data_IF_833946185359
#
_entry.id   IF_833946185359
#
_cell.length_a   1.000
_cell.length_b   1.000
_cell.length_c   1.000
_cell.angle_alpha   90.00
_cell.angle_beta   90.00
_cell.angle_gamma   90.00
#
_symmetry.space_group_name_H-M   'P 1'
#
loop_
_entity.id
_entity.type
_entity.pdbx_description
1 polymer ?
#
# COMPACT_ATOMS: atom_id res chain seq x y z
N UNK A 1 8.29 25.29 5.46
CA UNK A 1 6.33 25.18 5.71
C UNK A 1 5.90 26.77 5.86
N UNK A 2 6.94 28.10 5.73
CA UNK A 2 6.14 29.33 6.22
C UNK A 2 4.94 29.74 5.48
N UNK A 3 4.60 29.56 4.50
CA UNK A 3 3.52 29.88 3.76
C UNK A 3 2.46 29.78 4.34
N UNK A 4 1.69 30.69 5.05
CA UNK A 4 0.86 30.72 5.92
C UNK A 4 -0.44 29.95 6.39
N UNK A 5 -0.34 28.57 5.09
CA UNK A 5 -1.69 27.86 5.65
C UNK A 5 -0.62 26.56 5.91
N UNK A 6 0.50 25.97 5.13
CA UNK A 6 1.07 24.49 5.02
C UNK A 6 1.56 23.72 6.69
N UNK A 7 1.50 24.25 7.51
CA UNK A 7 1.66 24.08 8.59
C UNK A 7 0.44 23.91 9.14
N UNK A 8 -0.91 24.48 9.28
CA UNK A 8 -2.01 24.72 9.58
C UNK A 8 -2.63 22.98 8.86
N UNK A 9 -2.72 22.97 7.20
CA UNK A 9 -3.10 21.99 6.74
C UNK A 9 -2.46 20.61 7.27
N UNK A 10 -0.68 20.69 7.68
CA UNK A 10 -0.81 19.00 7.97
C UNK A 10 -1.19 18.83 9.62
N UNK A 11 -1.21 19.85 10.92
CA UNK A 11 -1.38 19.88 11.74
C UNK A 11 -3.25 19.34 11.60
N UNK A 12 -4.06 20.25 10.68
CA UNK A 12 -5.52 19.86 10.46
C UNK A 12 -5.35 18.33 9.78
N UNK A 13 -4.57 18.00 8.91
CA UNK A 13 -4.60 16.81 8.80
C UNK A 13 -4.31 15.49 9.75
N UNK A 14 -3.49 15.76 10.82
CA UNK A 14 -2.91 14.81 11.80
C UNK A 14 -4.30 14.72 12.73
N UNK A 15 -4.99 15.87 12.96
CA UNK A 15 -6.32 15.90 13.76
C UNK A 15 -7.29 15.02 13.22
N UNK A 16 -7.12 15.20 12.14
CA UNK A 16 -8.54 14.06 10.98
C UNK A 16 -7.77 12.64 11.23
N UNK A 17 -6.58 12.39 11.29
CA UNK A 17 -6.02 11.00 11.34
C UNK A 17 -6.95 10.53 13.01
N UNK A 18 -6.25 11.20 13.60
CA UNK A 18 -6.45 11.25 15.25
C UNK A 18 -7.76 11.03 15.80
N UNK A 19 -8.49 12.06 15.10
CA UNK A 19 -10.07 11.13 15.19
C UNK A 19 -10.69 10.03 14.76
N UNK A 20 -9.91 9.55 13.21
CA UNK A 20 -10.48 7.90 12.63
C UNK A 20 -9.46 7.04 13.77
N UNK A 21 -8.74 7.32 14.41
CA UNK A 21 -7.98 6.01 15.09
C UNK A 21 -9.19 5.46 16.03
N UNK A 22 -9.17 3.89 16.69
CA UNK A 22 -9.31 3.36 17.45
C UNK A 22 -8.99 3.87 18.68
N UNK A 23 -9.70 3.77 19.77
CA UNK A 23 -9.17 4.13 21.04
C UNK A 23 -7.69 3.32 21.67
N UNK A 24 -7.94 1.86 20.59
CA UNK A 24 -6.64 1.34 21.30
C UNK A 24 -5.48 1.39 20.57
N UNK A 25 -5.20 2.21 19.34
CA UNK A 25 -4.68 2.43 18.84
C UNK A 25 -3.63 3.11 19.20
N UNK A 26 -2.02 2.72 18.50
CA UNK A 26 -0.70 3.39 19.67
C UNK A 26 -0.57 4.35 18.32
N UNK A 27 0.02 5.92 18.74
CA UNK A 27 0.12 6.77 17.81
C UNK A 27 1.78 7.66 18.28
N UNK A 28 2.42 8.11 17.45
CA UNK A 28 3.57 8.63 17.62
C UNK A 28 3.53 9.49 16.59
N UNK A 29 4.42 10.77 17.03
CA UNK A 29 4.22 12.05 16.39
C UNK A 29 5.26 12.45 15.85
N UNK A 30 6.26 12.71 15.10
CA UNK A 30 7.27 13.22 14.53
C UNK A 30 7.63 14.52 13.98
N UNK A 31 8.08 15.78 14.50
CA UNK A 31 7.91 16.95 13.79
C UNK A 31 9.40 17.19 13.40
N UNK A 32 10.02 17.48 11.90
CA UNK A 32 10.75 17.75 11.62
C UNK A 32 10.61 19.18 10.67
N UNK A 33 12.13 20.04 10.73
CA UNK A 33 12.21 20.87 9.86
C UNK A 33 14.09 20.52 9.72
N UNK A 34 15.22 21.58 10.12
CA UNK A 34 16.21 21.28 10.15
C UNK A 34 16.91 20.09 10.98
N UNK A 35 16.27 19.89 11.89
CA UNK A 35 16.19 18.96 13.05
C UNK A 35 15.15 17.83 13.19
N UNK A 36 14.96 16.67 14.11
CA UNK A 36 13.74 15.95 13.67
C UNK A 36 13.82 15.60 15.08
N UNK A 37 12.48 15.93 15.85
CA UNK A 37 11.63 16.10 17.23
C UNK A 37 10.56 15.08 17.00
N UNK A 38 10.84 14.34 18.13
CA UNK A 38 9.60 13.19 18.83
C UNK A 38 8.64 14.22 19.40
N UNK A 39 7.69 14.41 19.17
CA UNK A 39 6.66 14.99 19.84
C UNK A 39 6.12 14.30 21.10
N UNK A 40 5.13 13.20 20.89
CA UNK A 40 5.13 12.07 21.64
C UNK A 40 5.65 11.05 20.97
N UNK A 41 5.60 9.81 21.77
CA UNK A 41 5.83 8.41 21.50
C UNK A 41 5.30 7.66 22.22
N UNK A 42 4.49 6.44 21.90
CA UNK A 42 3.70 5.07 22.30
C UNK A 42 2.32 5.53 22.94
N UNK A 43 1.82 6.69 22.50
CA UNK A 43 0.65 7.41 23.25
C UNK A 43 -0.55 6.47 22.81
N UNK A 44 -1.27 5.84 23.76
CA UNK A 44 -2.56 5.18 22.85
C UNK A 44 -3.76 6.67 22.41
N UNK A 45 -4.28 6.32 21.29
CA UNK A 45 -5.08 7.27 20.88
C UNK A 45 -6.43 7.35 21.92
N UNK A 46 -6.64 6.59 22.62
CA UNK A 46 -7.45 7.05 23.40
C UNK A 46 -7.21 8.98 24.68
N UNK A 47 -6.74 9.09 24.41
CA UNK A 47 -6.04 9.84 24.86
C UNK A 47 -5.92 11.26 23.67
N UNK A 48 -6.93 11.12 22.83
CA UNK A 48 -6.83 12.37 21.72
C UNK A 48 -6.68 13.36 22.20
N UNK A 49 -7.64 14.20 23.56
CA UNK A 49 -7.69 15.44 24.37
C UNK A 49 -5.88 16.26 24.28
N UNK A 50 -5.66 14.99 24.46
CA UNK A 50 -4.28 15.37 25.09
C UNK A 50 -2.72 15.61 23.70
N UNK A 51 -3.64 14.63 22.89
CA UNK A 51 -2.94 14.56 21.65
C UNK A 51 -2.85 15.95 20.76
N UNK A 52 -3.57 16.49 20.56
CA UNK A 52 -4.84 17.41 20.00
C UNK A 52 -3.83 18.85 20.62
N UNK A 53 -3.99 18.83 21.92
CA UNK A 53 -3.58 20.23 22.43
C UNK A 53 -1.67 20.05 22.42
N UNK A 54 -1.23 19.13 21.75
CA UNK A 54 0.42 18.13 21.87
C UNK A 54 0.57 19.08 20.48
N UNK A 55 -0.26 18.42 19.64
CA UNK A 55 -0.21 18.99 17.78
C UNK A 55 0.11 20.47 17.58
N UNK A 56 -1.17 21.03 18.58
CA UNK A 56 -1.65 22.63 18.09
C UNK A 56 -0.27 23.39 18.42
N UNK A 57 0.58 22.73 19.27
CA UNK A 57 1.70 23.51 19.73
C UNK A 57 2.88 23.55 19.01
N UNK A 58 3.07 22.67 17.98
CA UNK A 58 3.82 22.25 17.13
C UNK A 58 4.44 23.84 16.47
N UNK A 59 5.57 24.27 15.70
CA UNK A 59 5.88 25.33 14.92
C UNK A 59 6.66 24.98 13.93
N UNK A 60 7.07 26.15 13.29
CA UNK A 60 7.73 25.62 11.93
C UNK A 60 9.23 26.20 12.26
N UNK A 61 10.25 25.63 11.31
CA UNK A 61 11.51 25.65 11.61
C UNK A 61 11.71 25.55 9.87
N UNK A 62 12.67 26.33 9.07
CA UNK A 62 12.67 26.76 7.54
C UNK A 62 13.22 26.18 6.63
N UNK A 63 13.47 24.68 7.41
CA UNK A 63 14.53 23.73 6.76
C UNK A 63 13.61 22.47 6.69
N UNK A 64 13.82 20.89 5.93
CA UNK A 64 13.70 19.79 5.63
C UNK A 64 14.06 18.25 5.63
N UNK A 65 14.14 18.02 6.90
CA UNK A 65 14.95 16.54 6.88
C UNK A 65 14.26 15.83 7.33
N UNK A 66 14.13 15.39 5.21
CA UNK A 66 12.50 14.22 5.28
C UNK A 66 13.13 12.98 5.90
N UNK A 67 14.63 12.43 5.89
CA UNK A 67 15.05 11.31 5.45
C UNK A 67 15.24 11.19 7.20
N UNK A 68 15.68 11.97 7.84
CA UNK A 68 16.26 11.89 9.41
C UNK A 68 14.54 11.54 9.80
N UNK A 69 13.42 12.30 9.58
CA UNK A 69 12.14 11.83 10.12
C UNK A 69 11.50 10.92 9.68
N UNK A 70 12.03 9.81 8.62
CA UNK A 70 11.68 8.79 7.90
C UNK A 70 11.94 7.72 8.98
N UNK A 71 13.55 8.16 9.48
CA UNK A 71 14.22 6.93 10.07
C UNK A 71 13.91 6.84 11.43
N UNK A 72 13.63 8.22 12.06
CA UNK A 72 13.32 8.42 13.45
C UNK A 72 11.41 7.65 13.47
N UNK A 73 10.80 8.14 12.87
CA UNK A 73 9.11 7.03 12.80
C UNK A 73 9.62 5.80 12.50
N UNK A 74 10.46 5.31 11.62
CA UNK A 74 10.70 3.69 11.67
C UNK A 74 11.25 3.06 12.93
N UNK A 75 12.31 4.09 13.58
CA UNK A 75 13.08 3.37 14.76
C UNK A 75 12.12 2.94 15.80
N UNK A 76 10.75 4.10 15.89
CA UNK A 76 9.93 4.18 17.02
C UNK A 76 8.55 2.86 16.14
N UNK A 77 8.93 2.56 15.45
CA UNK A 77 8.24 1.80 15.36
C UNK A 77 8.43 0.05 15.00
N UNK A 78 9.62 -0.06 15.01
CA UNK A 78 10.48 -0.71 15.41
C UNK A 78 11.03 -1.29 16.93
N UNK A 79 11.02 0.09 17.62
CA UNK A 79 10.78 0.03 19.24
C UNK A 79 9.57 -0.43 19.79
N UNK A 80 8.56 -0.36 19.27
CA UNK A 80 7.64 -0.53 20.22
C UNK A 80 6.48 -1.52 19.32
N UNK A 81 6.90 -2.65 18.80
CA UNK A 81 6.00 -3.78 18.22
C UNK A 81 4.84 -4.35 19.20
N UNK A 82 3.63 -4.21 18.50
CA UNK A 82 2.46 -5.12 19.29
C UNK A 82 1.74 -6.27 18.16
N UNK A 83 1.98 -7.35 19.12
CA UNK A 83 1.37 -8.20 18.37
C UNK A 83 -0.51 -7.55 17.61
N UNK A 84 -0.62 -8.30 16.49
CA UNK A 84 -2.21 -7.73 15.60
C UNK A 84 -2.40 -6.46 15.22
N UNK A 85 -1.03 -5.44 15.49
CA UNK A 85 -1.36 -4.15 15.31
C UNK A 85 -0.51 -4.05 13.57
N UNK A 86 -0.85 -3.36 12.70
CA UNK A 86 -0.35 -2.76 11.71
C UNK A 86 0.62 -1.48 11.85
N UNK A 87 2.05 -1.76 11.27
CA UNK A 87 3.04 -0.21 11.43
C UNK A 87 2.42 0.21 10.18
N UNK A 88 1.94 1.95 10.47
CA UNK A 88 1.89 2.62 9.24
C UNK A 88 2.75 4.05 9.20
N UNK A 89 2.87 4.37 8.22
CA UNK A 89 3.83 5.81 8.79
C UNK A 89 3.16 7.04 7.69
N UNK A 90 2.34 7.80 8.68
CA UNK A 90 1.61 9.09 7.78
C UNK A 90 2.85 9.94 7.75
N UNK A 91 3.46 10.43 6.33
CA UNK A 91 4.35 11.40 5.98
C UNK A 91 3.79 12.48 5.75
N UNK A 92 3.49 13.88 5.94
CA UNK A 92 3.09 15.12 5.94
C UNK A 92 4.23 16.07 5.52
N UNK A 93 4.28 16.36 3.54
CA UNK A 93 5.87 17.08 3.45
C UNK A 93 5.13 17.97 2.12
N UNK A 94 5.76 19.33 2.09
CA UNK A 94 5.55 20.03 1.21
C UNK A 94 7.19 19.38 0.08
N UNK A 95 7.46 18.40 0.27
CA UNK A 95 8.55 17.42 -0.48
C UNK A 95 9.98 18.19 -0.54
N UNK A 96 10.24 19.42 -0.46
CA UNK A 96 11.29 20.08 -0.54
C UNK A 96 12.25 19.52 0.50
N UNK A 97 12.91 18.04 0.13
CA UNK A 97 13.74 17.16 0.51
C UNK A 97 15.02 18.34 0.89
N UNK A 98 15.72 19.18 1.85
CA UNK A 98 16.90 20.29 1.68
C UNK A 98 17.64 19.72 2.61
N UNK A 99 18.13 18.58 3.71
CA UNK A 99 18.40 17.93 4.66
C UNK A 99 18.95 16.49 4.59
N UNK A 100 19.74 15.97 4.68
CA UNK A 100 20.04 14.53 4.50
C UNK A 100 20.21 13.94 3.25
N UNK A 101 19.37 12.72 3.23
CA UNK A 101 19.12 12.34 1.73
C UNK A 101 18.31 13.27 1.49
N UNK A 102 18.44 13.70 -0.36
CA UNK A 102 17.70 14.69 -0.97
C UNK A 102 17.07 14.59 -2.31
N UNK A 103 17.70 12.98 -3.23
CA UNK A 103 17.23 12.89 -4.26
C UNK A 103 16.02 11.39 -4.26
N UNK A 104 15.67 11.58 -5.20
CA UNK A 104 14.39 10.25 -5.05
C UNK A 104 14.56 8.88 -4.67
N UNK A 105 15.55 8.41 -5.36
CA UNK A 105 16.53 7.30 -5.47
C UNK A 105 16.85 6.99 -4.03
N UNK A 106 17.43 7.87 -3.16
CA UNK A 106 17.73 7.35 -1.82
C UNK A 106 16.65 7.54 -0.94
N UNK A 107 16.03 8.09 -0.84
CA UNK A 107 14.00 8.34 -0.59
C UNK A 107 13.77 7.25 -0.74
N UNK A 108 13.67 6.94 -1.59
CA UNK A 108 12.44 5.19 -2.25
C UNK A 108 13.08 4.86 -1.75
N UNK A 109 14.92 4.12 -1.93
CA UNK A 109 15.52 3.23 -1.42
C UNK A 109 15.13 2.77 0.25
N UNK A 110 15.24 3.77 0.66
CA UNK A 110 14.93 3.98 2.32
C UNK A 110 14.04 3.93 2.88
N UNK A 111 12.77 4.44 2.08
CA UNK A 111 11.33 3.79 2.36
C UNK A 111 11.29 2.32 1.92
N UNK A 112 11.63 1.73 0.65
CA UNK A 112 11.51 0.55 0.16
C UNK A 112 12.02 -0.84 1.27
N UNK A 113 12.97 0.12 1.96
CA UNK A 113 14.09 -0.72 3.15
C UNK A 113 12.59 -1.35 4.21
N UNK A 114 12.32 -0.53 4.56
CA UNK A 114 11.38 0.16 5.63
C UNK A 114 9.89 -0.85 5.38
N UNK A 115 9.39 -0.89 4.50
CA UNK A 115 8.31 -1.41 3.54
C UNK A 115 8.65 -2.96 3.81
N UNK A 116 9.91 -3.50 3.28
CA UNK A 116 9.88 -4.80 3.41
C UNK A 116 10.31 -5.39 4.57
N UNK A 117 10.35 -4.29 5.79
CA UNK A 117 10.01 -4.73 7.59
C UNK A 117 8.65 -5.02 7.67
N UNK A 118 7.99 -5.04 7.17
CA UNK A 118 6.24 -4.72 7.32
C UNK A 118 6.06 -3.50 7.94
N UNK A 119 6.42 -1.86 7.16
CA UNK A 119 6.38 -0.90 7.69
C UNK A 119 5.48 0.31 6.54
N UNK A 120 4.62 0.46 6.43
CA UNK A 120 3.77 0.85 5.43
C UNK A 120 3.60 2.48 5.57
N UNK A 121 4.26 2.86 4.75
CA UNK A 121 4.21 4.33 4.39
C UNK A 121 3.14 5.10 3.47
N UNK A 122 2.49 5.66 3.93
CA UNK A 122 1.34 7.08 2.85
C UNK A 122 2.30 8.33 3.30
N UNK A 123 1.98 9.03 1.81
CA UNK A 123 2.86 10.80 1.62
C UNK A 123 1.60 11.50 1.64
N UNK A 124 1.88 12.81 1.91
CA UNK A 124 0.74 13.50 1.91
C UNK A 124 1.78 14.77 0.98
N UNK A 125 1.66 15.13 0.31
CA UNK A 125 1.81 16.59 -0.38
C UNK A 125 0.95 17.92 0.24
N UNK A 126 1.39 18.51 1.05
CA UNK A 126 1.21 19.77 1.23
C UNK A 126 1.43 21.20 0.63
N UNK A 127 0.42 21.86 0.52
CA UNK A 127 0.71 23.31 -0.38
C UNK A 127 1.19 23.27 -2.11
N UNK A 128 1.06 24.14 -2.73
CA UNK A 128 1.10 23.66 -4.57
C UNK A 128 2.82 23.58 -4.98
N UNK A 129 3.87 23.99 -4.12
CA UNK A 129 5.24 23.52 -4.37
C UNK A 129 5.92 22.01 -3.74
N UNK A 130 5.51 21.46 -3.87
CA UNK A 130 5.59 20.46 -3.61
C UNK A 130 6.32 19.41 -4.28
N UNK A 131 7.69 18.76 -3.99
CA UNK A 131 8.23 17.70 -5.26
C UNK A 131 7.12 16.46 -5.39
N UNK A 132 6.43 16.45 -6.11
CA UNK A 132 5.51 15.29 -6.39
C UNK A 132 6.18 14.25 -6.62
N UNK A 133 7.17 14.08 -7.57
CA UNK A 133 7.81 13.12 -8.19
C UNK A 133 8.31 11.94 -6.83
N UNK A 134 9.24 13.12 -5.64
CA UNK A 134 9.79 12.60 -4.58
C UNK A 134 8.53 11.98 -3.49
N UNK A 135 7.54 12.63 -3.10
CA UNK A 135 6.23 12.11 -2.23
C UNK A 135 5.51 11.22 -3.31
N UNK A 136 5.30 11.27 -4.49
CA UNK A 136 4.89 9.59 -5.06
C UNK A 136 5.66 8.84 -4.66
N UNK A 137 6.62 9.16 -5.55
CA UNK A 137 8.10 7.80 -5.43
C UNK A 137 8.52 7.44 -3.91
N UNK A 138 7.64 8.18 -3.04
CA UNK A 138 8.16 7.38 -1.43
C UNK A 138 6.93 6.48 -1.39
N UNK A 139 5.39 7.02 -1.72
CA UNK A 139 4.81 6.29 -1.20
C UNK A 139 4.12 4.76 -2.59
N UNK A 140 4.60 5.02 -3.67
CA UNK A 140 5.15 3.87 -4.34
C UNK A 140 5.99 2.33 -3.59
N UNK A 141 7.06 3.16 -3.08
CA UNK A 141 7.98 2.45 -2.26
C UNK A 141 8.07 1.87 -1.16
N UNK A 142 7.07 2.95 -0.48
CA UNK A 142 6.10 2.76 0.64
C UNK A 142 4.87 1.19 1.04
N UNK A 143 4.63 0.86 -0.33
CA UNK A 143 3.75 0.06 -0.27
C UNK A 143 1.91 0.94 -0.30
N UNK A 144 1.83 1.95 -0.41
CA UNK A 144 0.40 2.90 -0.48
C UNK A 144 0.32 3.78 -0.89
N UNK A 145 -0.25 4.91 -1.10
CA UNK A 145 -0.63 5.53 -1.98
C UNK A 145 -0.14 7.07 -0.96
N UNK A 146 -0.11 8.24 -2.64
CA UNK A 146 0.27 9.77 -2.57
C UNK A 146 -1.45 10.09 -2.21
N UNK A 147 -1.50 11.58 -1.67
CA UNK A 147 -2.59 12.33 -1.83
C UNK A 147 -2.13 13.51 -1.57
N UNK A 148 -2.58 14.64 -2.18
CA UNK A 148 -2.51 16.30 -2.52
C UNK A 148 -3.37 16.85 -1.64
N UNK A 149 -3.11 17.27 -0.69
CA UNK A 149 -3.88 18.80 0.51
C UNK A 149 -3.70 19.80 0.03
N UNK A 150 -4.42 20.20 -0.75
CA UNK A 150 -4.77 21.41 -1.33
C UNK A 150 -5.13 22.75 -0.99
N UNK A 151 -6.19 22.32 -0.14
CA UNK A 151 -6.91 22.89 0.63
C UNK A 151 -7.35 22.96 2.09
N UNK A 152 -7.91 23.31 3.23
CA UNK A 152 -8.41 22.76 4.72
C UNK A 152 -9.12 22.48 4.39
N UNK A 153 -10.64 23.01 3.35
CA UNK A 153 -11.83 21.95 3.06
C UNK A 153 -11.84 20.32 2.68
N UNK A 154 -11.15 20.17 1.82
CA UNK A 154 -10.73 18.59 1.59
C UNK A 154 -9.82 17.68 1.95
N UNK A 155 -8.87 18.09 3.29
CA UNK A 155 -7.61 17.43 4.23
C UNK A 155 -8.94 16.60 5.00
N UNK A 156 -9.94 17.13 5.36
CA UNK A 156 -10.56 16.00 6.53
C UNK A 156 -11.28 14.66 5.31
N UNK A 157 -12.20 15.07 4.21
CA UNK A 157 -12.41 13.95 3.48
C UNK A 157 -11.29 13.10 2.59
N UNK A 158 -10.45 13.63 2.34
CA UNK A 158 -9.76 12.89 1.97
C UNK A 158 -8.36 11.96 3.18
N UNK A 159 -8.35 12.88 4.05
CA UNK A 159 -7.68 11.42 5.13
C UNK A 159 -9.00 10.21 5.66
N UNK A 160 -10.03 10.46 5.78
CA UNK A 160 -10.70 9.68 6.09
C UNK A 160 -10.95 8.71 5.04
N UNK A 161 -10.94 9.01 3.24
CA UNK A 161 -10.76 8.38 2.53
C UNK A 161 -9.59 7.53 2.71
N UNK A 162 -8.72 7.62 3.02
CA UNK A 162 -7.46 6.88 3.03
C UNK A 162 -7.42 6.25 4.34
N UNK A 163 -8.01 6.62 5.87
CA UNK A 163 -7.80 6.13 6.92
C UNK A 163 -9.26 4.44 6.80
N UNK A 164 -10.30 5.15 6.31
CA UNK A 164 -11.62 4.02 6.26
C UNK A 164 -11.07 2.90 5.43
N UNK A 165 -10.08 3.35 4.14
CA UNK A 165 -9.44 1.93 3.44
C UNK A 165 -8.52 1.27 4.79
N UNK A 166 -7.72 2.08 5.30
CA UNK A 166 -6.75 1.81 6.45
C UNK A 166 -7.53 0.09 7.37
N UNK A 167 -8.84 1.06 7.96
CA UNK A 167 -9.42 0.06 8.87
C UNK A 167 -10.26 -0.73 8.31
N UNK A 168 -10.79 -0.56 6.56
CA UNK A 168 -11.11 -1.57 6.44
C UNK A 168 -9.59 -3.15 6.21
N UNK A 169 -8.87 -2.94 5.93
CA UNK A 169 -8.12 -4.26 6.19
C UNK A 169 -8.97 -5.37 6.57
N UNK A 170 -8.65 -6.24 5.69
CA UNK A 170 -9.50 -7.85 5.86
C UNK A 170 -8.04 -8.91 5.74
N UNK A 171 -7.41 -8.41 5.10
CA UNK A 171 -6.24 -9.63 4.98
C UNK A 171 -4.54 -8.69 5.07
N UNK A 172 -3.61 -9.47 5.83
CA UNK A 172 -2.45 -8.59 5.71
C UNK A 172 -1.50 -9.98 5.12
N UNK A 173 -0.30 -9.83 4.48
CA UNK A 173 0.77 -10.09 3.93
C UNK A 173 0.29 -11.01 2.84
N UNK A 174 -0.54 -10.73 2.51
CA UNK A 174 -1.62 -11.41 1.41
C UNK A 174 -0.90 -12.28 0.06
N UNK A 175 -1.17 -13.30 -0.46
CA UNK A 175 -0.51 -13.69 -1.47
C UNK A 175 -1.37 -15.02 -1.98
N UNK A 176 -1.39 -14.93 -3.65
CA UNK A 176 -2.18 -15.56 -4.93
C UNK A 176 -1.88 -16.14 -5.13
N UNK A 177 -1.50 -17.12 -4.82
CA UNK A 177 -0.09 -18.17 -5.68
C UNK A 177 -1.16 -19.35 -6.91
N UNK A 178 -0.78 -19.23 -7.87
CA UNK A 178 -1.87 -19.96 -9.56
C UNK A 178 -0.60 -21.40 -9.52
N UNK A 179 -1.30 -22.30 -9.64
CA UNK A 179 -0.78 -23.25 -10.71
C UNK A 179 -1.37 -23.92 -11.62
N UNK A 180 -0.84 -24.61 -12.49
CA UNK A 180 -1.16 -25.58 -13.52
C UNK A 180 -2.04 -26.98 -12.83
N UNK A 181 -2.99 -27.31 -13.32
CA UNK A 181 -3.37 -28.45 -13.27
C UNK A 181 -4.23 -29.51 -14.45
N UNK A 182 -4.07 -30.75 -14.63
CA UNK A 182 -4.63 -31.46 -15.99
C UNK A 182 -3.58 -31.03 -17.66
N UNK A 183 -2.10 -30.68 -17.15
CA UNK A 183 -0.81 -30.75 -17.96
C UNK A 183 -1.18 -29.41 -18.50
N UNK A 184 -1.65 -28.22 -17.80
CA UNK A 184 -1.53 -26.58 -17.90
C UNK A 184 -0.80 -26.41 -16.63
N UNK A 185 0.69 -25.42 -17.59
CA UNK A 185 1.79 -24.91 -16.78
C UNK A 185 1.69 -23.61 -16.75
N UNK A 186 1.69 -22.67 -15.50
CA UNK A 186 1.85 -21.33 -15.26
C UNK A 186 3.15 -21.33 -15.73
N UNK A 187 3.29 -20.16 -16.90
CA UNK A 187 5.12 -19.83 -17.53
C UNK A 187 5.14 -17.85 -16.80
N UNK A 188 4.67 -17.50 -16.79
CA UNK A 188 4.97 -16.14 -15.96
C UNK A 188 3.66 -15.29 -15.03
N UNK A 189 3.82 -14.92 -14.23
CA UNK A 189 2.95 -14.01 -13.75
C UNK A 189 3.52 -12.70 -13.73
N UNK A 190 2.90 -11.90 -14.17
CA UNK A 190 3.21 -10.27 -14.48
C UNK A 190 3.51 -9.61 -12.78
N UNK A 191 4.69 -8.87 -13.01
CA UNK A 191 5.15 -8.43 -11.99
C UNK A 191 5.88 -8.84 -10.82
N UNK A 192 6.25 -10.26 -11.20
CA UNK A 192 6.50 -11.28 -10.16
C UNK A 192 8.06 -12.54 -10.93
N UNK A 193 9.36 -12.32 -10.51
CA UNK A 193 10.21 -13.37 -11.04
C UNK A 193 9.97 -14.75 -10.46
N UNK A 194 9.37 -15.02 -9.21
CA UNK A 194 9.15 -16.49 -8.39
C UNK A 194 7.86 -17.07 -8.85
N UNK A 195 7.82 -17.89 -9.81
CA UNK A 195 5.92 -18.34 -10.00
C UNK A 195 5.89 -18.90 -8.76
N UNK A 196 6.51 -19.66 -8.19
CA UNK A 196 6.30 -20.95 -7.45
C UNK A 196 6.56 -20.15 -5.85
N UNK A 197 6.68 -18.61 -5.75
CA UNK A 197 6.47 -17.81 -4.15
C UNK A 197 4.78 -17.25 -4.56
N UNK A 198 4.29 -17.02 -6.12
CA UNK A 198 3.16 -16.61 -6.79
C UNK A 198 3.34 -15.19 -6.20
N UNK A 199 1.97 -14.34 -6.43
CA UNK A 199 1.86 -13.12 -7.04
C UNK A 199 1.67 -12.41 -5.13
N UNK A 200 2.27 -11.15 -4.70
CA UNK A 200 2.75 -11.04 -3.37
C UNK A 200 1.43 -9.61 -3.81
N UNK A 201 0.37 -9.76 -3.24
CA UNK A 201 -0.94 -8.74 -2.43
C UNK A 201 -0.75 -7.77 -1.75
N UNK A 202 0.09 -8.07 -0.96
CA UNK A 202 0.13 -7.28 0.68
C UNK A 202 -1.32 -6.93 1.15
N UNK A 203 -1.65 -6.05 1.76
CA UNK A 203 -2.62 -5.38 2.20
C UNK A 203 -3.98 -5.68 1.63
N UNK A 204 -4.90 -6.53 1.69
CA UNK A 204 -6.39 -6.55 1.52
C UNK A 204 -7.17 -5.82 2.17
N UNK A 205 -7.53 -4.91 1.65
CA UNK A 205 -9.23 -4.31 1.95
C UNK A 205 -10.93 -4.34 1.45
N UNK A 206 -11.38 -4.41 2.30
CA UNK A 206 -12.72 -4.30 2.04
C UNK A 206 -12.99 -3.56 1.00
N UNK A 207 -13.75 -3.64 -0.70
CA UNK A 207 -13.96 -3.67 -1.63
C UNK A 207 -12.89 -3.19 -2.51
N UNK A 208 -11.53 -3.20 -2.13
CA UNK A 208 -10.18 -3.32 -2.80
C UNK A 208 -10.33 -4.30 -3.87
N UNK A 209 -10.77 -4.31 -5.05
CA UNK A 209 -9.87 -5.45 -6.49
C UNK A 209 -8.94 -5.62 -6.49
N UNK A 210 -7.90 -5.98 -5.89
CA UNK A 210 -6.90 -6.72 -6.56
C UNK A 210 -6.70 -7.59 -7.69
N UNK A 211 -5.80 -7.69 -8.91
CA UNK A 211 -6.17 -8.38 -10.75
C UNK A 211 -4.28 -8.80 -10.16
N UNK A 212 -4.51 -9.97 -10.49
CA UNK A 212 -2.95 -11.34 -10.91
C UNK A 212 -3.06 -11.02 -12.78
N UNK A 213 -2.17 -10.72 -13.28
CA UNK A 213 -1.95 -11.42 -14.65
C UNK A 213 -1.18 -12.39 -14.62
N UNK A 214 -1.33 -13.43 -15.11
CA UNK A 214 -0.80 -14.83 -15.11
C UNK A 214 -0.84 -15.45 -16.89
N UNK A 215 -0.03 -15.80 -17.40
CA UNK A 215 0.24 -16.69 -18.65
C UNK A 215 0.52 -18.26 -18.16
N UNK A 216 -0.06 -18.80 -19.09
CA UNK A 216 0.44 -20.79 -19.19
C UNK A 216 0.02 -21.05 -20.43
N UNK A 217 0.28 -21.97 -20.59
CA UNK A 217 -0.07 -22.93 -21.40
C UNK A 217 -0.72 -24.09 -20.99
N UNK A 218 -1.64 -24.64 -21.55
CA UNK A 218 -2.48 -26.20 -21.68
C UNK A 218 -2.12 -26.72 -22.67
N UNK A 219 -2.38 -28.51 -22.80
CA UNK A 219 -2.15 -29.08 -23.55
C UNK A 219 -3.81 -29.87 -23.41
N UNK A 220 -4.44 -29.94 -24.77
CA UNK A 220 -5.68 -30.49 -24.80
C UNK A 220 -6.75 -31.19 -25.86
N UNK A 221 -6.93 -31.69 -26.50
CA UNK A 221 -7.72 -31.87 -27.06
C UNK A 221 -9.08 -31.70 -27.31
N UNK A 222 -10.02 -31.01 -27.91
CA UNK A 222 -11.57 -30.92 -27.81
C UNK A 222 -12.28 -32.30 -28.00
N UNK A 223 -12.79 -32.97 -27.47
CA UNK A 223 -13.34 -34.29 -27.55
C UNK A 223 -14.97 -33.67 -27.82
N UNK A 224 -15.80 -34.51 -28.41
CA UNK A 224 -17.16 -34.15 -28.60
C UNK A 224 -17.62 -34.33 -27.16
N UNK A 225 -19.04 -33.42 -26.74
CA UNK A 225 -19.44 -33.32 -25.41
C UNK A 225 -18.59 -32.27 -24.22
N UNK A 226 -19.33 -31.88 -23.93
CA UNK A 226 -18.61 -30.47 -22.99
C UNK A 226 -18.11 -30.49 -22.43
N UNK A 227 -16.61 -30.54 -22.67
CA UNK A 227 -15.66 -30.63 -21.84
C UNK A 227 -14.75 -29.48 -21.10
N UNK A 228 -15.12 -28.88 -20.27
CA UNK A 228 -15.11 -27.71 -19.59
C UNK A 228 -13.91 -28.78 -18.50
N UNK A 229 -12.67 -28.02 -18.43
CA UNK A 229 -11.12 -28.89 -17.63
C UNK A 229 -10.92 -27.92 -16.97
N UNK A 230 -10.48 -28.19 -15.71
CA UNK A 230 -9.91 -27.62 -14.57
C UNK A 230 -8.60 -27.30 -14.97
N UNK A 231 -7.97 -26.00 -15.66
CA UNK A 231 -6.64 -25.79 -16.10
C UNK A 231 -6.19 -25.07 -14.78
N UNK A 232 -6.43 -24.29 -14.12
CA UNK A 232 -5.52 -23.96 -13.25
C UNK A 232 -6.29 -24.05 -11.53
N UNK A 233 -5.16 -23.61 -10.43
CA UNK A 233 -5.93 -23.85 -9.00
C UNK A 233 -5.08 -22.49 -8.79
N UNK A 234 -6.03 -21.59 -8.20
CA UNK A 234 -5.48 -20.80 -7.28
C UNK A 234 -5.83 -20.47 -5.79
N UNK A 235 -5.04 -20.23 -5.16
CA UNK A 235 -4.85 -20.40 -3.49
C UNK A 235 -4.36 -18.87 -2.95
N UNK A 236 -5.36 -18.25 -2.41
CA UNK A 236 -5.32 -16.87 -1.97
C UNK A 236 -4.87 -17.11 -0.49
N UNK A 237 -3.53 -16.88 0.16
CA UNK A 237 -3.69 -16.96 1.45
C UNK A 237 -3.75 -15.02 2.21
N UNK A 238 -3.85 -15.00 3.17
CA UNK A 238 -3.51 -13.95 4.02
C UNK A 238 -3.73 -14.08 5.37
N UNK A 239 -3.18 -13.17 6.09
CA UNK A 239 -3.37 -13.53 7.73
C UNK A 239 -4.32 -12.16 7.97
N UNK A 240 -5.20 -12.72 9.01
CA UNK A 240 -6.88 -11.94 9.29
C UNK A 240 -6.14 -11.15 10.19
N UNK A 241 -6.39 -9.97 10.35
CA UNK A 241 -6.23 -8.61 11.03
C UNK A 241 -6.56 -9.55 12.71
N UNK A 242 -5.75 -9.80 13.55
CA UNK A 242 -6.47 -9.87 14.87
C UNK A 242 -6.88 -11.47 15.30
N UNK A 243 -6.25 -12.33 14.20
CA UNK A 243 -5.94 -13.57 14.46
C UNK A 243 -5.61 -14.21 15.74
N UNK A 244 -5.26 -14.66 16.81
CA UNK A 244 -4.91 -15.27 18.19
C UNK A 244 -3.84 -16.46 17.12
N UNK A 245 -4.38 -16.78 16.03
CA UNK A 245 -3.63 -18.22 16.03
C UNK A 245 -2.12 -17.94 15.15
N UNK A 246 -2.07 -16.90 14.34
CA UNK A 246 -1.41 -16.48 13.42
C UNK A 246 -1.19 -17.39 12.29
N UNK A 247 -2.36 -18.27 12.22
CA UNK A 247 -2.19 -19.57 10.61
C UNK A 247 -2.81 -18.55 9.62
N UNK A 248 -2.51 -18.81 8.58
CA UNK A 248 -3.19 -17.94 7.55
C UNK A 248 -4.24 -18.60 7.44
N UNK A 249 -5.07 -17.70 6.73
CA UNK A 249 -6.37 -18.09 6.04
C UNK A 249 -5.96 -18.47 4.29
N UNK A 250 -6.75 -19.34 4.07
CA UNK A 250 -6.51 -19.64 2.59
C UNK A 250 -7.81 -20.30 2.25
N UNK A 251 -8.03 -19.74 1.16
CA UNK A 251 -8.99 -19.63 -0.05
C UNK A 251 -8.75 -20.55 -1.14
N UNK A 252 -9.19 -21.65 -1.60
CA UNK A 252 -8.83 -21.97 -3.21
C UNK A 252 -10.18 -22.44 -3.82
N UNK A 253 -9.84 -22.33 -5.25
CA UNK A 253 -10.69 -22.15 -6.04
C UNK A 253 -9.85 -22.86 -7.25
N UNK A 254 -10.72 -23.32 -8.47
CA UNK A 254 -10.50 -23.61 -9.51
C UNK A 254 -10.83 -22.59 -11.17
N UNK A 255 -9.61 -22.54 -11.91
CA UNK A 255 -10.32 -21.86 -13.28
C UNK A 255 -10.18 -23.44 -14.30
N UNK A 256 -11.55 -23.05 -15.37
CA UNK A 256 -11.78 -24.15 -16.11
C UNK A 256 -11.81 -23.64 -17.17
N UNK A 257 -11.40 -24.21 -18.19
CA UNK A 257 -11.30 -23.71 -19.76
C UNK A 257 -12.25 -24.20 -20.74
N UNK A 258 -13.20 -23.75 -21.14
CA UNK A 258 -14.02 -24.90 -22.30
C UNK A 258 -13.25 -24.85 -23.73
N UNK A 259 -12.40 -25.91 -23.93
CA UNK A 259 -12.12 -26.28 -25.38
C UNK A 259 -13.39 -25.86 -26.32
N UNK A 260 -12.87 -25.45 -27.84
CA UNK A 260 -14.12 -25.42 -28.59
C UNK A 260 -12.75 -25.45 -30.04
N UNK A 261 -13.45 -26.23 -30.95
CA UNK A 261 -12.95 -26.36 -32.22
C UNK A 261 -13.26 -25.34 -33.58
N UNK A 262 -14.69 -24.74 -33.34
CA UNK A 262 -15.10 -23.79 -33.71
C UNK A 262 -14.65 -22.42 -33.61
N UNK A 263 -13.83 -21.49 -33.72
CA UNK A 263 -13.45 -20.07 -33.81
C UNK A 263 -14.89 -19.48 -33.34
N UNK A 264 -15.50 -19.71 -34.12
CA UNK A 264 -16.80 -18.77 -33.56
C UNK A 264 -17.41 -18.90 -32.14
N UNK A 265 -17.24 -19.87 -31.70
CA UNK A 265 -17.39 -20.29 -30.34
C UNK A 265 -16.59 -19.42 -29.41
N UNK A 266 -15.41 -19.15 -29.77
CA UNK A 266 -14.75 -18.70 -28.84
C UNK A 266 -15.19 -17.01 -28.41
N UNK A 267 -15.58 -17.22 -27.39
CA UNK A 267 -16.07 -15.65 -26.19
C UNK A 267 -15.17 -15.03 -26.63
N UNK A 268 -15.85 -13.60 -26.88
CA UNK A 268 -14.63 -12.27 -26.83
C UNK A 268 -13.91 -12.04 -25.44
N UNK A 269 -12.99 -11.76 -25.90
CA UNK A 269 -11.51 -11.46 -24.72
C UNK A 269 -12.28 -10.70 -23.83
N UNK A 270 -12.50 -11.01 -22.56
CA UNK A 270 -12.61 -9.63 -21.32
C UNK A 270 -11.76 -8.55 -21.97
N UNK A 271 -12.17 -7.68 -22.02
CA UNK A 271 -11.81 -6.12 -22.19
C UNK A 271 -10.84 -5.47 -21.24
N UNK A 272 -11.06 -6.00 -20.23
CA UNK A 272 -10.24 -5.76 -19.19
C UNK A 272 -8.87 -6.93 -19.27
N UNK A 273 -9.19 -7.64 -19.55
CA UNK A 273 -8.02 -9.09 -19.49
C UNK A 273 -6.93 -8.29 -20.94
N UNK A 274 -7.53 -7.70 -22.04
CA UNK A 274 -6.67 -7.16 -23.14
C UNK A 274 -6.25 -6.13 -22.70
N UNK A 275 -6.66 -5.19 -21.78
CA UNK A 275 -5.75 -3.77 -21.82
C UNK A 275 -4.86 -4.25 -20.74
N UNK A 276 -5.26 -5.13 -19.73
CA UNK A 276 -3.93 -5.18 -18.67
C UNK A 276 -2.84 -6.39 -19.90
N UNK A 277 -2.64 -6.86 -20.07
CA UNK A 277 -2.56 -7.93 -21.24
C UNK A 277 -1.08 -6.65 -22.06
N UNK A 278 -1.87 -5.68 -22.62
CA UNK A 278 -1.27 -4.77 -23.37
C UNK A 278 -0.11 -3.88 -22.46
N UNK A 279 -1.14 -3.27 -21.29
CA UNK A 279 -0.08 -2.47 -20.74
C UNK A 279 1.09 -2.84 -20.05
N UNK A 280 1.15 -4.36 -19.54
CA UNK A 280 2.32 -4.63 -19.22
C UNK A 280 3.38 -5.28 -20.13
N UNK A 281 2.85 -5.43 -21.72
CA UNK A 281 3.93 -5.74 -22.59
C UNK A 281 4.28 -4.92 -23.41
N UNK A 282 4.08 -3.62 -23.07
CA UNK A 282 4.23 -2.11 -22.90
C UNK A 282 5.51 -1.71 -22.22
N UNK A 283 5.24 -2.09 -20.94
CA UNK A 283 6.27 -2.11 -19.85
C UNK A 283 7.46 -3.08 -19.64
N UNK A 284 7.75 -4.30 -20.38
CA UNK A 284 8.39 -4.94 -20.68
C UNK A 284 8.91 -4.93 -21.85
N UNK A 285 8.84 -3.88 -22.45
CA UNK A 285 10.04 -3.57 -23.75
C UNK A 285 10.45 -2.23 -23.67
N UNK A 286 10.19 -1.83 -22.93
CA UNK A 286 10.88 -0.11 -22.20
C UNK A 286 12.10 -0.41 -21.12
#
# INVERSE_FOLDING_TARGET
>A
MEADNKLTFAKQAVVSVLNLLHDDDIVHVVAYDADVSIIFENARASTRQFLYSTVDKIETAGSTNMSGAIEVAASLLEKYVYNGYSRRMFLFSDGQANVGMKTRAELTNLVAGYNNKGIITDSFGIGADFDTEIMKGIADAGGSRFVFLESAQVIESLVTKVLVNVFGICGSAARLIVRGKNGAVVTKIWGHENIAAGASLGELYFDNRRSVLCEFTTSGTAVAGENEIETLTYELRYTQPNDPTGEPTVIKNTLSLKLVEDESLVMEIDPRVKIMCATQTAADMD
#
